data_IF_858255825865
#
_entry.id   IF_858255825865
#
_cell.length_a   1.000
_cell.length_b   1.000
_cell.length_c   1.000
_cell.angle_alpha   90.00
_cell.angle_beta   90.00
_cell.angle_gamma   90.00
#
_symmetry.space_group_name_H-M   'P 1'
#
loop_
_entity.id
_entity.type
_entity.pdbx_description
1 polymer ?
#
# COMPACT_ATOMS: atom_id res chain seq x y z
N UNK A 1 18.03 7.85 32.56
CA UNK A 1 17.53 8.49 31.97
C UNK A 1 16.67 8.06 31.23
N UNK A 2 15.43 7.75 31.14
CA UNK A 2 14.47 6.68 30.58
C UNK A 2 13.84 7.33 29.29
N UNK A 3 13.94 6.90 28.11
CA UNK A 3 13.06 6.86 27.30
C UNK A 3 12.82 8.02 26.39
N UNK A 4 13.56 8.18 25.43
CA UNK A 4 12.18 8.48 23.90
C UNK A 4 13.21 8.01 22.43
N UNK A 5 12.79 6.66 22.42
CA UNK A 5 13.56 5.85 20.93
C UNK A 5 12.19 6.59 20.24
N UNK A 6 11.28 7.60 20.25
CA UNK A 6 10.21 7.54 18.95
C UNK A 6 10.48 8.75 18.19
N UNK A 7 11.67 9.22 17.44
CA UNK A 7 11.62 10.42 17.14
C UNK A 7 10.60 11.55 17.13
N UNK A 8 10.93 12.70 16.44
CA UNK A 8 9.88 14.25 16.42
C UNK A 8 8.49 13.46 16.47
N UNK A 9 7.35 14.27 16.69
CA UNK A 9 6.22 14.14 17.12
C UNK A 9 5.74 13.69 15.60
N UNK A 10 6.07 14.20 14.09
CA UNK A 10 5.61 14.00 13.17
C UNK A 10 6.38 12.45 12.28
N UNK A 11 7.32 12.50 12.67
CA UNK A 11 7.65 10.47 12.26
C UNK A 11 6.66 9.79 12.96
N UNK A 12 6.78 9.64 14.31
CA UNK A 12 5.19 9.09 14.81
C UNK A 12 3.99 9.05 14.22
N UNK A 13 3.01 10.02 14.05
CA UNK A 13 2.55 10.15 12.92
C UNK A 13 2.52 9.62 11.76
N UNK A 14 3.40 9.87 11.10
CA UNK A 14 3.84 9.19 10.04
C UNK A 14 3.57 7.79 9.91
N UNK A 15 4.19 7.03 11.07
CA UNK A 15 4.59 5.85 11.48
C UNK A 15 2.85 5.34 11.75
N UNK A 16 2.14 6.05 12.40
CA UNK A 16 0.85 5.83 12.46
C UNK A 16 0.39 5.49 11.98
N UNK A 17 0.01 6.44 10.90
CA UNK A 17 -0.87 6.52 9.31
C UNK A 17 0.00 5.29 8.40
N UNK A 18 0.91 4.60 8.67
CA UNK A 18 1.90 3.73 7.79
C UNK A 18 1.03 2.22 8.11
N UNK A 19 0.73 2.13 9.63
CA UNK A 19 0.51 1.28 10.27
C UNK A 19 -1.40 1.12 9.93
N UNK A 20 -1.78 2.43 9.91
CA UNK A 20 -3.34 2.45 9.43
C UNK A 20 -3.37 1.91 8.00
N UNK A 21 -2.96 2.31 6.77
CA UNK A 21 -3.02 1.86 5.91
C UNK A 21 -2.18 0.11 5.82
N UNK A 22 -0.88 -0.38 6.98
CA UNK A 22 -1.13 -1.99 6.71
C UNK A 22 -2.71 -2.54 7.33
N UNK A 23 -2.83 -1.90 8.21
CA UNK A 23 -4.37 -2.57 8.34
C UNK A 23 -5.66 -2.28 6.79
N UNK A 24 -5.68 -1.61 6.15
CA UNK A 24 -6.50 -1.40 5.23
C UNK A 24 -5.88 -2.44 4.01
N UNK A 25 -4.55 -2.14 4.11
CA UNK A 25 -4.53 -4.06 2.98
C UNK A 25 -4.26 -4.95 3.30
N UNK A 26 -4.55 -5.26 4.96
CA UNK A 26 -4.50 -6.43 5.58
C UNK A 26 -6.19 -6.75 4.86
N UNK A 27 -7.23 -5.69 5.50
CA UNK A 27 -8.60 -5.91 5.23
C UNK A 27 -8.89 -6.32 3.55
N UNK A 28 -8.57 -5.63 2.76
CA UNK A 28 -8.59 -5.94 1.26
C UNK A 28 -8.18 -7.05 0.70
N UNK A 29 -6.91 -7.81 1.48
CA UNK A 29 -6.25 -8.96 1.29
C UNK A 29 -7.29 -9.86 1.92
N UNK A 30 -7.90 -9.66 3.16
CA UNK A 30 -9.21 -10.86 3.74
C UNK A 30 -10.50 -10.57 2.66
N UNK A 31 -10.61 -9.26 2.22
CA UNK A 31 -12.13 -9.49 1.66
C UNK A 31 -11.81 -9.94 0.10
N UNK A 32 -10.70 -9.84 -0.18
CA UNK A 32 -10.77 -10.63 -1.58
C UNK A 32 -11.58 -12.19 -2.21
N UNK A 33 -10.81 -13.33 -1.21
CA UNK A 33 -11.44 -14.49 -1.05
C UNK A 33 -13.00 -14.46 -0.38
N UNK A 34 -13.45 -13.41 -0.12
CA UNK A 34 -14.62 -13.84 0.44
C UNK A 34 -15.69 -12.80 -0.24
N UNK A 35 -15.07 -12.27 -1.10
CA UNK A 35 -15.65 -11.77 -2.60
C UNK A 35 -15.79 -12.78 -3.68
N UNK A 36 -15.62 -13.84 -3.25
CA UNK A 36 -15.24 -14.91 -4.50
C UNK A 36 -16.43 -15.15 -5.04
N UNK A 37 -17.48 -15.28 -4.75
CA UNK A 37 -19.09 -15.71 -4.86
C UNK A 37 -18.99 -15.36 -6.37
N UNK A 38 -18.48 -13.34 -6.54
CA UNK A 38 -18.84 -12.85 -7.57
C UNK A 38 -17.43 -12.65 -8.57
N UNK A 39 -16.77 -13.27 -8.36
CA UNK A 39 -15.33 -13.03 -9.51
C UNK A 39 -15.54 -14.42 -10.71
N UNK A 40 -16.53 -15.24 -10.10
CA UNK A 40 -16.72 -16.29 -11.61
C UNK A 40 -17.54 -15.17 -12.59
N UNK A 41 -18.79 -14.65 -12.23
CA UNK A 41 -19.06 -13.70 -13.09
C UNK A 41 -17.92 -12.92 -13.71
N UNK A 42 -17.09 -12.31 -13.83
CA UNK A 42 -15.94 -11.31 -13.68
C UNK A 42 -14.87 -12.54 -14.89
N UNK A 43 -14.95 -13.44 -13.96
CA UNK A 43 -13.63 -14.47 -15.11
C UNK A 43 -14.65 -14.84 -16.22
N UNK A 44 -15.73 -15.34 -16.39
CA UNK A 44 -16.38 -15.92 -17.45
C UNK A 44 -16.63 -14.73 -18.26
N UNK A 45 -17.21 -13.55 -17.77
CA UNK A 45 -17.31 -12.77 -19.21
C UNK A 45 -15.44 -12.07 -19.87
N UNK A 46 -14.53 -12.15 -18.41
CA UNK A 46 -13.25 -12.17 -19.48
C UNK A 46 -12.69 -13.49 -20.42
N UNK A 47 -12.77 -14.48 -20.19
CA UNK A 47 -13.10 -15.26 -21.52
C UNK A 47 -13.75 -15.20 -22.40
N UNK A 48 -15.09 -14.63 -22.45
CA UNK A 48 -16.08 -14.30 -23.23
C UNK A 48 -15.35 -13.09 -24.22
N UNK A 49 -15.22 -12.19 -23.58
CA UNK A 49 -14.08 -10.75 -24.38
C UNK A 49 -12.94 -11.42 -25.52
N UNK A 50 -12.27 -12.69 -24.77
CA UNK A 50 -11.19 -13.38 -25.78
C UNK A 50 -11.86 -14.26 -26.64
N UNK A 51 -13.10 -14.43 -26.98
CA UNK A 51 -13.53 -15.37 -27.72
C UNK A 51 -13.10 -17.09 -27.70
N UNK A 52 -12.29 -16.96 -26.80
CA UNK A 52 -11.73 -18.48 -27.05
C UNK A 52 -13.00 -19.29 -26.05
N UNK A 53 -12.59 -20.89 -26.31
CA UNK A 53 -13.73 -21.70 -25.88
C UNK A 53 -12.98 -21.76 -24.44
N UNK A 54 -13.38 -21.69 -23.24
CA UNK A 54 -13.63 -21.97 -22.03
C UNK A 54 -14.35 -23.12 -21.43
N UNK A 55 -13.38 -23.83 -20.70
CA UNK A 55 -14.43 -25.23 -19.82
C UNK A 55 -14.34 -24.55 -18.29
N UNK A 56 -15.63 -24.88 -17.36
CA UNK A 56 -15.64 -24.48 -16.03
C UNK A 56 -14.57 -25.21 -14.89
N UNK A 57 -13.79 -25.56 -15.42
CA UNK A 57 -12.82 -25.87 -14.71
C UNK A 57 -11.21 -24.54 -15.11
N UNK A 58 -11.25 -24.39 -16.30
CA UNK A 58 -10.55 -22.87 -16.56
C UNK A 58 -11.18 -21.73 -15.77
N UNK A 59 -12.43 -22.05 -15.55
CA UNK A 59 -13.07 -19.84 -14.68
C UNK A 59 -12.51 -20.93 -13.37
N UNK A 60 -12.80 -21.98 -12.92
CA UNK A 60 -12.30 -22.48 -11.36
C UNK A 60 -10.99 -21.82 -10.99
N UNK A 61 -10.33 -22.33 -12.23
CA UNK A 61 -8.94 -22.53 -11.72
C UNK A 61 -8.29 -20.83 -12.05
N UNK A 62 -9.03 -19.74 -12.56
CA UNK A 62 -8.53 -18.54 -12.39
C UNK A 62 -9.35 -17.74 -11.44
N UNK A 63 -10.22 -18.15 -11.06
CA UNK A 63 -10.71 -17.66 -9.97
C UNK A 63 -9.97 -18.14 -8.41
N UNK A 64 -9.23 -18.99 -8.76
CA UNK A 64 -8.42 -19.70 -7.00
C UNK A 64 -7.30 -18.89 -7.60
N UNK A 65 -6.91 -18.68 -8.80
CA UNK A 65 -5.35 -18.29 -9.12
C UNK A 65 -5.46 -16.59 -8.64
N UNK A 66 -6.57 -16.08 -9.22
CA UNK A 66 -6.48 -14.67 -8.69
C UNK A 66 -6.95 -14.51 -7.29
N UNK A 67 -7.40 -15.57 -6.61
CA UNK A 67 -7.82 -15.06 -4.90
C UNK A 67 -6.50 -14.92 -4.60
N UNK A 68 -5.59 -16.34 -4.73
CA UNK A 68 -4.08 -16.51 -4.60
C UNK A 68 -3.49 -15.36 -4.09
N UNK A 69 -3.46 -14.84 -5.75
CA UNK A 69 -2.63 -13.73 -6.11
C UNK A 69 -2.67 -12.51 -4.99
N UNK A 70 -4.46 -12.06 -5.11
CA UNK A 70 -5.18 -11.02 -4.41
C UNK A 70 -4.18 -11.07 -2.71
N UNK A 71 -4.25 -12.00 -2.52
CA UNK A 71 -3.79 -12.56 -0.99
C UNK A 71 -2.29 -12.46 -0.60
N UNK A 72 -1.65 -13.05 -1.36
CA UNK A 72 -0.20 -12.23 -1.48
C UNK A 72 0.08 -11.28 -1.72
N UNK A 73 -0.58 -10.52 -2.94
CA UNK A 73 -0.17 -9.20 -3.28
C UNK A 73 -0.38 -8.25 -1.81
N UNK A 74 -1.87 -8.51 -1.01
CA UNK A 74 -1.93 -7.58 -0.09
C UNK A 74 -1.09 -7.62 1.49
N UNK A 75 -0.54 -9.06 1.38
CA UNK A 75 -0.26 -9.31 2.27
C UNK A 75 1.38 -8.60 2.02
N UNK A 76 2.04 -9.00 1.03
CA UNK A 76 3.30 -8.34 0.76
C UNK A 76 3.31 -6.45 0.41
N UNK A 77 1.50 -5.96 0.51
CA UNK A 77 1.86 -4.63 1.07
C UNK A 77 1.48 -4.33 2.21
N UNK A 78 0.99 -5.38 3.01
CA UNK A 78 1.08 -5.07 4.57
C UNK A 78 2.40 -5.27 5.42
N UNK A 79 3.48 -6.16 4.77
CA UNK A 79 4.33 -6.27 5.31
C UNK A 79 5.36 -4.98 4.98
N UNK A 80 4.95 -4.83 3.57
CA UNK A 80 5.92 -3.11 3.44
C UNK A 80 5.81 -1.78 4.15
N UNK A 81 4.32 -1.62 4.57
CA UNK A 81 3.87 -0.34 5.34
C UNK A 81 4.73 -0.98 6.01
N UNK A 82 4.80 -1.99 7.28
CA UNK A 82 5.07 -2.18 8.59
C UNK A 82 6.59 -2.07 8.57
N UNK A 83 7.36 -2.57 7.48
CA UNK A 83 8.99 -2.19 7.09
C UNK A 83 9.09 -1.04 6.78
N UNK A 84 8.37 0.31 6.25
CA UNK A 84 8.84 0.75 6.17
C UNK A 84 8.32 2.43 7.44
N UNK A 85 7.35 1.80 8.19
CA UNK A 85 7.05 2.42 9.58
C UNK A 85 8.27 2.11 10.56
N UNK A 86 8.81 0.57 10.47
CA UNK A 86 9.79 0.52 11.39
C UNK A 86 11.07 1.54 10.74
N UNK A 87 11.75 1.65 9.23
CA UNK A 87 12.73 2.54 9.22
C UNK A 87 12.60 3.48 9.05
N UNK A 88 11.03 4.36 8.84
CA UNK A 88 10.72 5.62 9.15
C UNK A 88 11.49 6.19 10.66
N UNK A 89 11.05 5.52 11.99
CA UNK A 89 10.75 5.83 13.35
C UNK A 89 12.59 5.44 13.03
N UNK A 90 13.22 4.70 12.60
CA UNK A 90 14.74 4.68 12.59
C UNK A 90 15.52 5.95 12.05
N UNK A 91 14.88 6.88 11.77
CA UNK A 91 15.38 7.62 10.79
C UNK A 91 16.75 7.74 9.71
N UNK A 92 15.79 6.17 8.85
CA UNK A 92 17.07 5.97 7.90
C UNK A 92 16.22 6.87 6.24
N UNK A 93 17.19 7.47 5.93
CA UNK A 93 16.91 8.74 5.00
C UNK A 93 15.94 8.13 3.33
N UNK A 94 16.82 6.73 3.38
CA UNK A 94 16.23 5.71 1.87
C UNK A 94 14.53 5.58 2.01
N UNK A 95 14.25 5.52 3.88
CA UNK A 95 12.74 4.83 3.62
C UNK A 95 12.20 5.90 2.90
N UNK A 96 12.12 7.23 3.08
CA UNK A 96 11.46 8.54 2.50
C UNK A 96 11.36 8.28 1.06
N UNK A 97 12.44 7.69 0.49
CA UNK A 97 12.82 7.38 -1.41
C UNK A 97 11.80 6.34 -1.85
N UNK A 98 11.99 4.88 -0.92
CA UNK A 98 11.70 4.06 -0.72
C UNK A 98 9.87 4.78 -0.72
N UNK A 99 9.30 4.81 0.24
CA UNK A 99 7.88 5.25 0.26
C UNK A 99 7.11 6.22 -0.70
N UNK A 100 7.80 7.05 -1.10
CA UNK A 100 7.59 7.82 -2.50
C UNK A 100 7.39 7.12 -3.89
N UNK A 101 8.36 6.17 -4.16
CA UNK A 101 8.74 5.17 -5.39
C UNK A 101 6.99 4.16 -5.21
N UNK A 102 7.07 3.90 -4.31
CA UNK A 102 5.80 3.03 -3.86
C UNK A 102 4.73 3.91 -4.01
N UNK A 103 4.50 4.69 -3.17
CA UNK A 103 3.10 5.68 -3.47
C UNK A 103 2.99 5.70 -4.57
N UNK A 104 3.86 5.96 -5.28
CA UNK A 104 3.79 6.09 -7.13
C UNK A 104 3.27 5.39 -8.55
N UNK A 105 3.99 4.05 -7.61
CA UNK A 105 3.69 2.68 -7.98
C UNK A 105 2.39 2.44 -7.94
N UNK A 106 1.57 2.91 -6.65
CA UNK A 106 0.45 2.79 -6.11
C UNK A 106 -0.81 3.21 -6.92
N UNK A 107 -0.37 4.69 -7.17
CA UNK A 107 -1.12 5.80 -7.87
C UNK A 107 -0.79 5.35 -9.38
N UNK A 108 -0.59 4.99 -10.28
CA UNK A 108 -0.25 4.18 -11.20
C UNK A 108 -1.51 3.13 -11.33
N UNK A 109 -0.95 1.82 -10.53
CA UNK A 109 -1.92 0.69 -10.10
C UNK A 109 -3.23 1.20 -10.11
N UNK A 110 -3.64 2.17 -9.41
CA UNK A 110 -5.06 2.42 -8.68
C UNK A 110 -5.92 3.50 -10.29
N UNK A 111 -4.76 4.18 -11.24
CA UNK A 111 -5.02 4.87 -12.49
C UNK A 111 -5.70 3.45 -13.22
N UNK A 112 -4.73 1.94 -13.46
CA UNK A 112 -5.25 1.33 -14.31
C UNK A 112 -6.19 0.47 -13.83
N UNK A 113 -6.49 0.37 -12.18
CA UNK A 113 -7.57 -0.03 -12.09
C UNK A 113 -9.04 0.87 -12.04
N UNK A 114 -9.08 1.80 -12.64
CA UNK A 114 -9.92 2.82 -12.45
C UNK A 114 -10.91 2.41 -14.50
N UNK A 115 -9.28 1.92 -15.12
CA UNK A 115 -9.63 1.90 -16.35
C UNK A 115 -10.83 0.41 -16.79
N UNK A 116 -10.22 -0.41 -15.76
CA UNK A 116 -11.29 -1.85 -15.72
C UNK A 116 -12.72 -1.80 -15.04
N UNK A 117 -13.32 -0.60 -14.90
CA UNK A 117 -14.37 -0.62 -14.25
C UNK A 117 -14.59 -1.40 -12.48
N UNK A 118 -14.13 -0.85 -11.87
CA UNK A 118 -13.45 -1.41 -10.71
C UNK A 118 -15.03 -1.19 -9.76
N UNK A 119 -14.90 -2.30 -8.79
CA UNK A 119 -16.45 -2.21 -8.00
C UNK A 119 -16.34 -1.10 -6.82
N UNK A 120 -17.44 -0.40 -6.64
CA UNK A 120 -17.19 0.55 -5.79
C UNK A 120 -16.40 0.41 -4.44
N UNK A 121 -16.88 -1.03 -4.27
CA UNK A 121 -16.16 -1.22 -2.66
C UNK A 121 -14.33 -1.28 -2.71
N UNK A 122 -13.96 -1.78 -4.26
CA UNK A 122 -12.38 -1.66 -4.79
C UNK A 122 -11.92 -0.42 -4.49
N UNK A 123 -12.78 0.47 -5.31
CA UNK A 123 -12.25 1.85 -5.82
C UNK A 123 -12.24 2.98 -4.17
N UNK A 124 -12.90 2.70 -3.34
CA UNK A 124 -13.65 3.45 -2.27
C UNK A 124 -11.85 2.91 -0.49
N UNK A 125 -11.39 1.71 -1.30
CA UNK A 125 -10.77 0.99 -0.05
C UNK A 125 -9.36 1.59 -0.84
N UNK A 126 -8.91 1.10 -2.27
CA UNK A 126 -7.83 1.74 -3.29
C UNK A 126 -7.77 3.12 -2.99
N UNK A 127 -8.72 4.36 -2.85
CA UNK A 127 -8.77 5.43 -2.94
C UNK A 127 -8.61 5.82 -1.43
N UNK A 128 -8.85 5.08 -0.48
CA UNK A 128 -8.33 5.43 1.09
C UNK A 128 -7.05 5.42 1.20
N UNK A 129 -6.47 4.18 0.90
CA UNK A 129 -5.41 4.02 0.87
C UNK A 129 -4.45 4.32 0.46
N UNK A 130 -4.45 4.80 -0.76
CA UNK A 130 -3.65 6.18 -1.43
C UNK A 130 -3.56 7.39 -0.70
N UNK A 131 -4.81 7.82 -0.24
CA UNK A 131 -4.98 9.19 0.60
C UNK A 131 -4.25 9.07 2.11
N UNK A 132 -4.46 7.86 2.47
CA UNK A 132 -3.21 7.32 3.83
C UNK A 132 -1.79 7.94 3.18
N UNK A 133 -1.53 6.90 2.24
CA UNK A 133 -0.21 7.50 2.17
C UNK A 133 0.23 8.36 1.01
N UNK A 134 -0.48 9.36 0.64
CA UNK A 134 -0.22 10.39 0.65
C UNK A 134 -0.04 11.46 1.58
N UNK A 135 -0.68 11.42 2.83
CA UNK A 135 -0.81 12.31 3.91
C UNK A 135 0.45 11.71 4.47
N UNK A 136 0.89 10.34 4.59
CA UNK A 136 1.87 9.96 5.38
C UNK A 136 3.02 10.66 4.50
N UNK A 137 3.73 10.50 3.21
CA UNK A 137 4.55 11.22 2.72
C UNK A 137 4.70 12.91 2.96
N UNK A 138 3.62 13.78 3.03
CA UNK A 138 3.37 14.99 3.34
C UNK A 138 3.98 15.14 4.53
N UNK A 139 3.50 14.21 5.76
CA UNK A 139 4.56 14.29 7.15
C UNK A 139 5.52 13.95 6.68
N UNK A 140 6.30 13.02 5.98
CA UNK A 140 7.78 12.09 6.00
C UNK A 140 8.54 13.83 5.48
N UNK A 141 7.95 14.57 4.20
CA UNK A 141 8.45 15.40 3.68
C UNK A 141 8.41 16.31 4.34
N UNK A 142 8.10 16.80 5.52
CA UNK A 142 7.89 18.01 6.21
C UNK A 142 9.01 18.71 6.50
N UNK A 143 9.01 19.87 6.49
CA UNK A 143 10.82 20.54 7.50
C UNK A 143 11.64 20.36 8.10
N UNK A 144 10.26 19.82 9.27
CA UNK A 144 10.62 19.49 10.33
C UNK A 144 11.33 18.06 10.92
N UNK A 145 10.68 17.29 10.00
CA UNK A 145 12.14 15.78 9.72
C UNK A 145 13.05 15.61 9.47
N UNK A 146 13.15 17.07 8.36
CA UNK A 146 15.17 17.07 8.17
C UNK A 146 15.82 16.46 9.17
N UNK A 147 16.30 17.39 10.30
CA UNK A 147 17.24 16.88 11.04
C UNK A 147 17.47 15.43 11.40
N UNK A 148 16.06 14.58 11.63
CA UNK A 148 16.05 13.32 11.86
C UNK A 148 16.53 12.61 11.12
N UNK A 149 16.67 12.61 9.76
CA UNK A 149 17.31 11.94 8.60
C UNK A 149 18.27 12.08 7.90
N UNK A 150 19.15 13.37 8.37
CA UNK A 150 20.62 13.70 7.96
C UNK A 150 20.67 14.76 9.50
N UNK A 151 21.75 14.06 10.49
CA UNK A 151 22.18 14.10 11.49
C UNK A 151 23.65 15.03 11.27
N UNK A 152 24.37 14.89 9.93
CA UNK A 152 25.44 15.74 9.52
C UNK A 152 25.17 17.33 9.13
N UNK A 153 24.23 17.31 8.46
CA UNK A 153 23.95 18.83 7.81
C UNK A 153 23.49 19.94 9.33
N UNK A 154 23.27 19.43 10.19
CA UNK A 154 22.97 20.05 11.60
C UNK A 154 23.98 20.57 12.57
N UNK A 155 25.99 19.76 11.54
CA UNK A 155 27.18 20.36 12.71
C UNK A 155 27.44 21.23 12.16
N UNK A 156 27.33 21.37 10.70
CA UNK A 156 27.81 22.46 9.99
C UNK A 156 27.59 23.80 10.09
N UNK A 157 26.09 24.49 10.28
CA UNK A 157 25.15 25.20 11.02
C UNK A 157 25.78 25.84 12.19
N UNK A 158 26.42 25.49 12.94
CA UNK A 158 27.10 25.94 14.49
C UNK A 158 28.60 25.74 14.35
N UNK A 159 29.55 25.69 13.44
CA UNK A 159 30.63 25.98 13.12
C UNK A 159 30.94 27.00 12.46
#
# INVERSE_FOLDING_TARGET
MSTDQGGPRQVQIAATLMRVGAGFSLLGAVAAPLLLGRSRELAEQAFEETGASYTASDVDNAVSVGAVYAVVMGLLAVLLWLVLAHFVTRGRAWARFASTALFVIGLISYGLTLLQAPTLVALLLDGAALLVGAIALIYLWHPATRPWFHPFASQEARS
#
